data_IF_598703495417
#
_entry.id   IF_598703495417
#
_cell.length_a   1.000
_cell.length_b   1.000
_cell.length_c   1.000
_cell.angle_alpha   90.00
_cell.angle_beta   90.00
_cell.angle_gamma   90.00
#
_symmetry.space_group_name_H-M   'P 1'
#
loop_
_entity.id
_entity.type
_entity.pdbx_description
1 polymer ?
#
# COMPACT_ATOMS: atom_id res chain seq x y z
N UNK A 1 -17.97 19.11 -2.49
CA UNK A 1 -18.10 17.74 -3.30
C UNK A 1 -18.52 17.17 -4.51
N UNK A 2 -18.95 18.06 -5.82
CA UNK A 2 -19.49 17.72 -6.54
C UNK A 2 -18.18 17.72 -7.81
N UNK A 3 -17.47 18.36 -8.04
CA UNK A 3 -16.59 19.17 -9.02
C UNK A 3 -15.30 18.04 -9.70
N UNK A 4 -15.74 16.68 -9.51
CA UNK A 4 -14.61 16.20 -10.45
C UNK A 4 -15.92 14.46 -10.40
N UNK A 5 -17.42 14.89 -10.54
CA UNK A 5 -18.08 13.56 -11.07
C UNK A 5 -17.64 13.00 -12.34
N UNK A 6 -16.91 14.08 -13.50
CA UNK A 6 -16.45 13.78 -14.89
C UNK A 6 -15.12 12.98 -14.42
N UNK A 7 -14.30 13.20 -13.24
CA UNK A 7 -12.80 12.34 -13.69
C UNK A 7 -13.07 10.81 -12.89
N UNK A 8 -13.44 10.73 -12.21
CA UNK A 8 -13.96 9.52 -11.42
C UNK A 8 -15.02 8.71 -12.35
N UNK A 9 -14.58 7.25 -12.02
CA UNK A 9 -15.66 6.24 -12.53
C UNK A 9 -16.05 5.60 -11.36
N UNK A 10 -17.27 5.92 -10.80
CA UNK A 10 -18.15 5.35 -9.57
C UNK A 10 -19.04 4.43 -10.13
N UNK A 11 -18.78 3.87 -10.48
CA UNK A 11 -19.84 2.76 -11.17
C UNK A 11 -19.63 1.50 -10.46
N UNK A 12 -18.61 1.21 -9.99
CA UNK A 12 -18.33 0.09 -8.59
C UNK A 12 -18.94 -0.24 -7.53
N UNK A 13 -19.52 1.14 -7.13
CA UNK A 13 -20.55 1.62 -5.81
C UNK A 13 -21.72 0.52 -5.83
N UNK A 14 -22.04 0.26 -5.09
CA UNK A 14 -23.45 -0.66 -4.21
C UNK A 14 -24.50 0.29 -5.09
N UNK A 15 -25.51 -0.12 -5.60
CA UNK A 15 -26.63 0.68 -6.04
C UNK A 15 -27.31 1.89 -4.94
N UNK A 16 -27.33 1.02 -4.00
CA UNK A 16 -27.74 1.80 -2.94
C UNK A 16 -27.10 3.52 -2.81
N UNK A 17 -25.95 3.47 -3.26
CA UNK A 17 -24.90 4.68 -2.95
C UNK A 17 -25.37 5.93 -3.42
N UNK A 18 -25.14 7.35 -2.51
CA UNK A 18 -25.42 8.05 -3.72
C UNK A 18 -24.77 8.88 -4.45
N UNK A 19 -23.27 7.99 -4.61
CA UNK A 19 -22.59 8.59 -5.08
C UNK A 19 -22.26 7.25 -6.86
N UNK A 20 -23.00 6.20 -6.70
CA UNK A 20 -23.28 5.04 -7.84
C UNK A 20 -23.43 6.11 -9.20
N UNK A 21 -22.96 6.34 -10.09
CA UNK A 21 -23.28 6.50 -11.43
C UNK A 21 -22.48 6.09 -12.61
N UNK A 22 -23.36 5.34 -13.57
CA UNK A 22 -23.04 4.63 -14.84
C UNK A 22 -22.43 5.71 -15.85
N UNK A 23 -22.20 6.66 -15.57
CA UNK A 23 -21.85 7.38 -16.87
C UNK A 23 -20.38 7.92 -16.93
N UNK A 24 -19.62 7.76 -16.01
CA UNK A 24 -18.21 7.39 -17.08
C UNK A 24 -17.19 5.77 -16.50
N UNK A 25 -18.88 4.47 -16.36
CA UNK A 25 -17.82 3.31 -16.61
C UNK A 25 -16.98 2.94 -18.07
N UNK A 26 -15.69 2.48 -17.27
CA UNK A 26 -14.55 2.31 -18.04
C UNK A 26 -14.37 3.42 -19.06
N UNK A 27 -14.61 4.49 -18.75
CA UNK A 27 -13.98 5.72 -19.78
C UNK A 27 -12.81 6.41 -19.70
N UNK A 28 -12.25 5.93 -21.25
CA UNK A 28 -10.73 6.48 -21.23
C UNK A 28 -10.16 7.70 -20.68
N UNK A 29 -9.38 7.81 -19.82
CA UNK A 29 -8.96 8.68 -19.04
C UNK A 29 -9.81 9.03 -17.81
N UNK A 30 -10.39 7.76 -17.33
CA UNK A 30 -11.05 8.50 -16.04
C UNK A 30 -10.41 7.43 -14.94
N UNK A 31 -10.49 7.99 -13.45
CA UNK A 31 -9.96 7.34 -12.61
C UNK A 31 -11.14 6.40 -12.19
N UNK A 32 -10.39 5.39 -12.05
CA UNK A 32 -11.22 3.99 -11.34
C UNK A 32 -11.01 3.80 -9.92
N UNK A 33 -11.56 3.47 -9.25
CA UNK A 33 -11.53 2.92 -7.67
C UNK A 33 -10.83 1.76 -7.86
N UNK A 34 -10.07 1.06 -7.38
CA UNK A 34 -9.23 -0.05 -7.28
C UNK A 34 -9.72 -1.10 -5.44
N UNK A 35 -10.28 -0.83 -5.36
CA UNK A 35 -10.71 -1.30 -3.93
C UNK A 35 -12.21 -1.35 -3.58
N UNK A 36 -13.05 -1.63 -5.33
CA UNK A 36 -14.81 -1.93 -5.00
C UNK A 36 -15.59 -1.34 -4.02
N UNK A 37 -14.82 0.16 -3.97
CA UNK A 37 -15.63 0.47 -2.67
C UNK A 37 -15.58 0.49 -1.02
N UNK A 38 -13.88 -0.69 -1.23
CA UNK A 38 -13.57 -1.32 0.27
C UNK A 38 -12.66 -0.20 0.72
N UNK A 39 -13.29 -0.06 2.36
CA UNK A 39 -11.83 0.90 2.99
C UNK A 39 -10.64 -0.20 3.37
N UNK A 40 -9.49 0.64 2.99
CA UNK A 40 -8.28 -0.38 3.43
C UNK A 40 -8.00 0.35 4.82
N UNK A 41 -7.62 -0.81 5.62
CA UNK A 41 -7.81 -0.77 6.79
C UNK A 41 -6.67 -0.49 7.18
N UNK A 42 -5.46 -1.05 6.38
CA UNK A 42 -4.15 -1.02 7.11
C UNK A 42 -2.91 -1.08 5.72
N UNK A 43 -2.54 -0.28 5.57
CA UNK A 43 -1.16 -0.41 4.44
C UNK A 43 0.16 -0.78 4.72
N UNK A 44 0.61 -1.39 4.24
CA UNK A 44 2.57 -1.82 4.38
C UNK A 44 3.36 -2.02 3.45
N UNK A 45 4.18 -0.57 2.78
CA UNK A 45 5.05 -0.40 1.76
C UNK A 45 6.26 -0.67 2.46
N UNK A 46 7.10 -1.59 1.75
CA UNK A 46 8.71 -2.06 2.08
C UNK A 46 9.31 -1.61 1.11
N UNK A 47 9.37 -0.96 -0.09
CA UNK A 47 10.13 -0.76 -1.49
C UNK A 47 8.87 -0.54 -2.47
N UNK A 48 9.22 0.12 -3.18
CA UNK A 48 8.43 0.14 -4.76
C UNK A 48 7.98 -1.25 -5.44
N UNK A 49 6.81 -0.98 -5.89
CA UNK A 49 6.27 -2.49 -6.34
C UNK A 49 6.23 -3.64 -5.39
N UNK A 50 6.77 -3.67 -3.63
CA UNK A 50 6.36 -4.51 -2.96
C UNK A 50 5.79 -3.66 -1.39
N UNK A 51 4.54 -4.21 -1.59
CA UNK A 51 3.25 -3.60 -0.57
C UNK A 51 2.74 -4.79 -0.30
N UNK A 52 2.26 -4.69 0.96
CA UNK A 52 0.56 -5.27 1.22
C UNK A 52 -0.42 -4.14 1.92
N UNK A 53 -1.68 -4.58 1.41
CA UNK A 53 -2.65 -4.10 1.84
C UNK A 53 -3.79 -4.53 2.32
N UNK A 54 -4.58 -4.26 3.52
CA UNK A 54 -5.72 -4.99 4.13
C UNK A 54 -6.83 -4.52 3.99
N UNK A 55 -7.57 -5.02 3.86
CA UNK A 55 -9.06 -4.68 3.32
C UNK A 55 -9.96 -5.86 4.31
N UNK A 56 -11.27 -5.23 4.83
CA UNK A 56 -11.85 -6.01 5.92
C UNK A 56 -12.13 -7.58 5.00
N UNK A 57 -12.50 -7.96 3.59
CA UNK A 57 -12.48 -8.74 3.28
C UNK A 57 -11.30 -9.93 2.66
N UNK A 58 -10.47 -9.35 2.38
CA UNK A 58 -9.04 -9.94 1.94
C UNK A 58 -7.86 -9.03 1.94
N UNK A 59 -6.39 -9.91 2.04
CA UNK A 59 -5.17 -8.90 1.84
C UNK A 59 -4.55 -8.73 0.39
N UNK A 60 -4.78 -7.64 -0.10
CA UNK A 60 -3.68 -7.43 -1.44
C UNK A 60 -2.26 -7.31 -1.55
N UNK A 61 -1.59 -8.26 -1.97
CA UNK A 61 0.37 -8.51 -1.70
C UNK A 61 0.67 -8.17 -3.22
N UNK A 62 1.56 -7.34 -3.09
CA UNK A 62 2.02 -7.07 -4.52
C UNK A 62 3.63 -7.51 -4.40
N UNK A 63 4.50 -7.96 -4.38
CA UNK A 63 6.19 -8.07 -4.59
C UNK A 63 6.82 -8.57 -5.95
N UNK A 64 7.81 -7.29 -6.39
CA UNK A 64 8.00 -7.91 -7.44
C UNK A 64 9.44 -8.97 -7.51
N UNK A 65 9.42 -9.13 -8.33
CA UNK A 65 10.25 -10.33 -8.38
C UNK A 65 10.08 -11.89 -7.49
N UNK A 66 9.20 -11.83 -7.21
CA UNK A 66 8.67 -13.21 -6.74
C UNK A 66 7.45 -13.82 -6.89
N UNK A 67 7.45 -15.42 -7.50
CA UNK A 67 6.69 -16.10 -7.65
C UNK A 67 5.20 -15.56 -7.15
N UNK A 68 4.07 -15.58 -7.89
CA UNK A 68 2.90 -15.34 -7.48
C UNK A 68 1.89 -16.40 -7.03
N UNK A 69 2.65 -17.93 -7.01
CA UNK A 69 2.22 -18.90 -6.05
C UNK A 69 3.08 -18.84 -4.65
N UNK A 70 4.12 -18.34 -4.90
CA UNK A 70 4.88 -18.38 -3.39
C UNK A 70 4.19 -16.85 -2.66
N UNK A 71 3.63 -15.48 -3.58
CA UNK A 71 3.36 -14.72 -2.37
C UNK A 71 1.89 -15.25 -1.63
N UNK A 72 0.96 -15.97 -2.52
CA UNK A 72 -0.38 -16.21 -2.14
C UNK A 72 -0.01 -17.39 -0.89
N UNK A 73 0.47 -18.60 -1.23
CA UNK A 73 0.32 -19.55 0.02
C UNK A 73 1.25 -18.85 0.90
N UNK A 74 2.59 -18.47 1.01
CA UNK A 74 3.54 -18.13 2.23
C UNK A 74 3.86 -16.46 2.70
N UNK A 75 3.44 -15.51 1.82
CA UNK A 75 3.46 -14.26 2.25
C UNK A 75 1.98 -13.85 2.78
N UNK A 76 2.43 -13.45 4.18
CA UNK A 76 0.70 -12.62 5.42
C UNK A 76 1.49 -11.04 5.37
N UNK A 77 0.28 -10.41 5.67
CA UNK A 77 0.43 -9.05 6.00
C UNK A 77 1.23 -8.92 7.41
N UNK A 78 1.22 -9.86 7.90
CA UNK A 78 2.29 -10.33 9.39
C UNK A 78 3.63 -10.06 8.84
N UNK A 79 4.18 -10.94 8.09
CA UNK A 79 5.40 -10.89 7.80
C UNK A 79 5.95 -9.25 6.77
N UNK A 80 5.00 -8.28 6.53
CA UNK A 80 5.44 -7.27 6.30
C UNK A 80 5.93 -6.38 7.64
N UNK A 81 4.68 -6.39 8.32
CA UNK A 81 5.17 -5.59 9.75
C UNK A 81 5.99 -5.84 10.58
N UNK A 82 6.39 -7.59 10.40
CA UNK A 82 7.53 -7.37 10.90
C UNK A 82 9.10 -7.47 10.56
N UNK A 83 8.99 -7.32 8.75
CA UNK A 83 10.19 -6.93 8.22
C UNK A 83 10.28 -5.55 8.14
N UNK A 84 9.51 -4.83 8.46
CA UNK A 84 8.90 -3.36 8.76
C UNK A 84 9.99 -2.67 10.42
N UNK A 85 9.37 -3.42 10.73
CA UNK A 85 9.74 -3.28 12.37
C UNK A 85 11.42 -3.79 12.45
N UNK A 86 11.96 -4.42 11.89
CA UNK A 86 12.90 -5.21 11.71
C UNK A 86 14.14 -4.16 11.38
N UNK A 87 13.45 -3.54 9.72
CA UNK A 87 14.11 -2.52 9.09
C UNK A 87 14.09 -0.86 9.79
N UNK A 88 13.19 -0.56 11.12
CA UNK A 88 13.49 0.36 11.66
C UNK A 88 14.12 0.44 12.96
N UNK A 89 14.31 -1.05 12.90
CA UNK A 89 15.15 -1.33 14.43
C UNK A 89 16.62 -0.95 13.84
N UNK A 90 16.84 -1.78 12.79
CA UNK A 90 18.63 -1.69 12.24
C UNK A 90 18.61 -0.13 11.70
N UNK A 91 17.91 0.67 11.65
CA UNK A 91 18.27 2.09 11.22
C UNK A 91 19.22 2.40 12.08
N UNK A 92 18.35 2.44 13.33
CA UNK A 92 18.86 2.96 14.78
C UNK A 92 19.92 2.61 15.45
N UNK A 93 20.42 1.57 14.73
CA UNK A 93 22.00 0.97 15.12
C UNK A 93 22.77 1.78 14.24
N UNK A 94 22.44 2.10 12.66
CA UNK A 94 23.33 2.32 12.22
C UNK A 94 23.77 4.00 12.23
N UNK A 95 22.60 4.33 13.20
CA UNK A 95 22.81 5.68 13.18
C UNK A 95 23.71 5.58 14.37
N UNK A 96 23.96 5.17 15.50
CA UNK A 96 24.76 5.34 16.67
C UNK A 96 25.84 5.15 16.52
N UNK A 97 26.44 4.79 15.36
CA UNK A 97 28.12 3.92 15.04
C UNK A 97 28.95 4.87 14.55
N UNK A 98 28.18 6.40 14.38
CA UNK A 98 29.62 7.39 13.40
C UNK A 98 29.83 8.47 14.38
N UNK A 99 30.00 8.54 15.78
CA UNK A 99 30.57 8.95 16.69
C UNK A 99 31.55 8.63 18.23
N UNK A 100 33.04 8.03 17.30
CA UNK A 100 33.66 7.92 17.89
C UNK A 100 34.65 7.82 16.62
N UNK A 101 35.89 8.65 16.25
CA UNK A 101 36.74 9.26 17.73
C UNK A 101 37.93 10.11 16.51
N UNK A 102 37.90 11.25 16.76
CA UNK A 102 39.14 11.96 16.54
C UNK A 102 39.26 13.22 18.01
N UNK A 103 39.82 12.57 18.75
CA UNK A 103 40.32 13.69 19.63
C UNK A 103 41.95 13.68 18.90
N UNK A 104 42.51 14.64 18.32
CA UNK A 104 43.63 14.80 17.93
C UNK A 104 43.99 15.88 18.59
N UNK A 105 45.22 15.28 19.75
CA UNK A 105 46.08 16.01 20.53
C UNK A 105 47.06 16.81 19.67
N UNK A 106 47.15 17.86 19.54
CA UNK A 106 48.65 18.99 19.67
C UNK A 106 48.08 20.38 19.17
#
# INVERSE_FOLDING_TARGET
MGENLDVHDTSDYPQDHALYSEKNKRRIGCLKDEMNSKPIIEFVGLRAKIYSMLTPDSEKKTAKGVSKVVIQQKLKHSNYLQCLKKIKARKKIWFLSKVKTTTFIL
#
